data_IF_286919273044
#
_entry.id   IF_286919273044
#
_cell.length_a   1.000
_cell.length_b   1.000
_cell.length_c   1.000
_cell.angle_alpha   90.00
_cell.angle_beta   90.00
_cell.angle_gamma   90.00
#
_symmetry.space_group_name_H-M   'P 1'
#
loop_
_entity.id
_entity.type
_entity.pdbx_description
1 polymer ?
#
# COMPACT_ATOMS: atom_id res chain seq x y z
N UNK A 1 -9.42 -4.17 -0.36
CA UNK A 1 -8.24 -4.91 0.86
C UNK A 1 -8.32 -5.81 1.69
N UNK A 2 -9.04 -6.40 2.39
CA UNK A 2 -8.56 -7.57 3.31
C UNK A 2 -8.43 -8.94 2.40
N UNK A 3 -9.47 -9.25 0.89
CA UNK A 3 -9.28 -10.19 0.35
C UNK A 3 -7.84 -10.29 0.05
N UNK A 4 -7.42 -9.14 -0.49
CA UNK A 4 -5.73 -8.94 -1.16
C UNK A 4 -4.90 -9.41 -0.08
N UNK A 5 -5.22 -9.16 1.46
CA UNK A 5 -3.57 -9.39 2.34
C UNK A 5 -4.26 -10.43 2.76
N UNK A 6 -5.35 -11.53 2.85
CA UNK A 6 -5.57 -12.89 3.05
C UNK A 6 -5.20 -13.85 1.95
N UNK A 7 -4.82 -13.69 0.26
CA UNK A 7 -4.35 -13.76 -0.52
C UNK A 7 -3.01 -13.81 -0.55
N UNK A 8 -2.41 -12.93 0.11
CA UNK A 8 -0.72 -12.73 0.04
C UNK A 8 -0.19 -12.28 1.29
N UNK A 9 -0.53 -13.14 2.91
CA UNK A 9 -0.19 -12.97 3.64
C UNK A 9 1.06 -13.80 4.11
N UNK A 10 1.45 -14.74 3.47
CA UNK A 10 2.89 -14.84 3.37
C UNK A 10 3.67 -14.07 3.19
N UNK A 11 3.62 -13.44 1.89
CA UNK A 11 4.48 -12.14 1.40
C UNK A 11 4.76 -11.11 2.36
N UNK A 12 3.22 -11.03 2.70
CA UNK A 12 3.18 -9.67 3.69
C UNK A 12 3.99 -9.83 4.85
N UNK A 13 3.78 -10.62 5.29
CA UNK A 13 4.71 -11.25 7.28
C UNK A 13 6.02 -10.48 6.84
N UNK A 14 6.51 -10.37 5.85
CA UNK A 14 8.13 -10.34 5.82
C UNK A 14 8.21 -8.80 5.57
N UNK A 15 6.69 -8.24 5.56
CA UNK A 15 7.21 -6.04 5.81
C UNK A 15 6.22 -5.67 7.49
N UNK A 16 7.06 -4.72 7.53
CA UNK A 16 6.51 -4.12 8.92
C UNK A 16 5.15 -3.04 7.75
N UNK A 17 4.35 -3.99 8.33
CA UNK A 17 3.01 -3.54 7.70
C UNK A 17 2.19 -2.00 9.08
N UNK A 18 1.34 -0.93 8.25
CA UNK A 18 1.14 -0.29 8.56
C UNK A 18 -0.26 0.15 8.00
N UNK A 19 -1.73 0.63 8.77
CA UNK A 19 -2.91 0.57 8.04
C UNK A 19 -3.46 1.51 8.86
N UNK A 20 -4.11 2.53 8.37
CA UNK A 20 -5.63 3.44 8.72
C UNK A 20 -6.56 2.63 10.04
N UNK A 21 -7.25 2.66 10.77
CA UNK A 21 -7.81 2.17 11.66
C UNK A 21 -8.52 1.74 11.91
N UNK A 22 -9.93 1.47 10.52
CA UNK A 22 -11.04 0.66 10.00
C UNK A 22 -10.10 -0.74 9.31
N UNK A 23 -9.39 -0.06 8.05
CA UNK A 23 -8.67 -1.01 7.63
C UNK A 23 -7.72 -1.90 8.19
N UNK A 24 -7.08 -1.25 9.04
CA UNK A 24 -5.97 -2.07 10.07
C UNK A 24 -6.51 -3.61 10.67
N UNK A 25 -8.05 -2.75 11.39
CA UNK A 25 -8.74 -3.33 11.96
C UNK A 25 -9.36 -4.99 11.53
N UNK A 26 -10.11 -4.15 10.10
CA UNK A 26 -10.74 -5.56 9.26
C UNK A 26 -9.13 -6.56 8.95
N UNK A 27 -8.23 -6.12 8.31
CA UNK A 27 -7.10 -7.03 8.52
C UNK A 27 -6.56 -7.83 9.38
N UNK A 28 -6.63 -7.25 10.32
CA UNK A 28 -5.78 -8.18 11.55
C UNK A 28 -6.60 -9.24 12.59
N UNK A 29 -8.05 -8.88 12.12
CA UNK A 29 -9.68 -10.23 11.86
C UNK A 29 -9.01 -11.03 11.18
N UNK A 30 -9.04 -10.86 9.78
CA UNK A 30 -8.99 -11.86 9.17
C UNK A 30 -7.49 -12.67 9.12
N UNK A 31 -6.54 -11.58 8.71
CA UNK A 31 -4.98 -12.19 9.03
C UNK A 31 -4.40 -12.02 10.05
N UNK A 32 -4.10 -12.85 11.31
CA UNK A 32 -3.95 -12.61 12.62
C UNK A 32 -2.25 -12.68 12.39
N UNK A 33 -2.20 -13.33 11.57
CA UNK A 33 -0.43 -13.93 11.53
C UNK A 33 0.56 -12.69 11.03
N UNK A 34 -0.33 -11.52 10.41
CA UNK A 34 -0.18 -10.37 9.98
C UNK A 34 0.36 -9.29 11.43
N UNK A 35 1.42 -8.93 11.52
CA UNK A 35 1.66 -7.70 12.55
C UNK A 35 1.72 -6.47 12.33
N UNK A 36 0.13 -5.89 11.91
CA UNK A 36 0.09 -4.42 11.64
C UNK A 36 -0.39 -3.25 12.37
N UNK A 37 0.61 -2.16 12.28
CA UNK A 37 0.48 -1.09 13.10
C UNK A 37 -0.79 -0.27 13.03
N UNK A 38 -1.72 -0.01 13.67
CA UNK A 38 -2.95 0.77 13.44
C UNK A 38 -2.26 2.16 14.04
N UNK A 39 -2.85 3.02 12.47
CA UNK A 39 -3.05 4.53 12.47
C UNK A 39 -4.27 4.77 13.20
N UNK A 40 -4.43 6.10 12.94
CA UNK A 40 -5.68 6.59 12.94
C UNK A 40 -6.77 6.52 11.68
N UNK A 41 -8.09 6.00 11.82
CA UNK A 41 -8.95 6.36 10.87
C UNK A 41 -8.38 7.63 9.65
N UNK A 42 -8.67 7.65 8.51
CA UNK A 42 -8.73 8.55 7.37
C UNK A 42 -8.64 9.61 7.97
N UNK A 43 -10.37 9.86 8.26
CA UNK A 43 -10.94 11.26 8.26
C UNK A 43 -10.55 11.63 9.90
N UNK A 44 -9.69 11.02 10.44
CA UNK A 44 -9.50 11.87 11.88
C UNK A 44 -7.68 11.77 11.88
N UNK A 45 -7.41 11.82 10.42
CA UNK A 45 -5.77 12.31 10.34
C UNK A 45 -4.98 11.18 10.65
N UNK A 46 -5.20 9.99 10.03
CA UNK A 46 -4.82 8.61 9.76
C UNK A 46 -4.03 9.10 8.13
N UNK A 47 -4.32 9.36 7.28
CA UNK A 47 -3.81 9.73 6.12
C UNK A 47 -2.53 10.67 5.98
N UNK A 48 -2.59 11.53 6.90
CA UNK A 48 -1.42 12.74 7.49
C UNK A 48 -0.73 11.97 8.01
N UNK A 49 -1.05 10.86 8.88
CA UNK A 49 -0.45 10.02 9.23
C UNK A 49 1.03 9.30 8.90
N UNK A 50 0.52 8.49 7.70
CA UNK A 50 0.82 8.00 6.52
C UNK A 50 1.71 9.06 5.85
N UNK A 51 1.24 9.92 5.44
CA UNK A 51 1.94 11.20 4.75
C UNK A 51 3.23 11.69 5.41
N UNK A 52 2.88 12.15 6.66
CA UNK A 52 4.48 12.54 7.58
C UNK A 52 5.30 11.29 7.11
N UNK A 53 5.32 10.39 7.50
CA UNK A 53 6.00 8.70 7.80
C UNK A 53 6.70 8.82 5.79
N UNK A 54 5.63 9.13 4.64
CA UNK A 54 6.17 9.05 3.62
C UNK A 54 7.68 10.28 3.50
N UNK A 55 6.96 11.40 3.87
CA UNK A 55 7.81 12.29 4.33
C UNK A 55 9.40 12.56 4.95
N UNK A 56 8.81 11.39 6.12
CA UNK A 56 10.17 11.21 6.43
C UNK A 56 10.90 9.85 6.38
N UNK A 57 10.60 9.28 5.36
CA UNK A 57 11.23 8.27 4.53
C UNK A 57 11.67 6.56 5.32
N UNK A 58 9.93 7.00 6.41
CA UNK A 58 9.76 5.86 7.05
C UNK A 58 8.46 4.90 6.27
N UNK A 59 8.33 5.02 5.16
CA UNK A 59 7.38 4.18 4.40
C UNK A 59 7.74 3.71 3.11
N UNK A 60 8.29 3.07 2.96
CA UNK A 60 8.45 2.41 1.24
C UNK A 60 7.98 2.28 0.39
N UNK A 61 6.34 1.53 0.38
CA UNK A 61 5.71 1.49 -0.24
C UNK A 61 4.18 2.09 0.45
N UNK A 62 3.26 1.92 -0.84
CA UNK A 62 1.79 2.85 -0.32
C UNK A 62 0.80 1.11 -1.32
N UNK A 63 0.30 0.65 -0.62
CA UNK A 63 -1.21 0.08 -1.29
C UNK A 63 -2.60 0.77 -0.88
N UNK A 64 -3.27 1.72 -1.51
CA UNK A 64 -4.05 2.38 -1.56
C UNK A 64 -5.34 2.06 -2.62
N UNK A 65 -6.23 1.20 -2.12
CA UNK A 65 -7.51 0.82 -3.17
C UNK A 65 -8.11 1.96 -2.77
N UNK A 66 -7.87 3.08 -3.94
CA UNK A 66 -8.85 4.15 -3.78
C UNK A 66 -10.81 3.59 -4.59
N UNK A 67 -11.56 3.73 -4.00
CA UNK A 67 -12.84 4.26 -5.27
C UNK A 67 -13.03 5.16 -6.23
N UNK A 68 -13.07 4.82 -7.36
CA UNK A 68 -13.18 6.44 -8.28
C UNK A 68 -14.13 6.38 -8.22
N UNK A 69 -15.55 6.05 -8.22
CA UNK A 69 -16.69 6.09 -8.44
C UNK A 69 -17.71 7.03 -7.00
N UNK A 70 -17.50 6.59 -6.40
CA UNK A 70 -17.53 7.69 -4.87
C UNK A 70 -17.14 8.63 -4.68
N UNK A 71 -17.31 10.05 -4.30
CA UNK A 71 -16.64 11.52 -3.49
C UNK A 71 -16.68 10.88 -2.34
N UNK A 72 -15.05 10.69 -1.75
CA UNK A 72 -14.98 10.64 0.02
C UNK A 72 -14.96 12.06 0.60
N UNK A 73 -15.43 11.80 1.79
CA UNK A 73 -15.79 13.37 2.22
C UNK A 73 -14.31 13.81 2.66
N UNK A 74 -13.24 12.99 2.63
CA UNK A 74 -11.59 13.51 2.72
C UNK A 74 -11.22 13.35 1.43
N UNK A 75 -11.17 13.42 0.03
CA UNK A 75 -10.98 13.59 -1.06
C UNK A 75 -9.64 14.45 -1.20
N UNK A 76 -9.92 15.85 -0.85
CA UNK A 76 -8.41 16.27 -0.83
C UNK A 76 -7.10 15.72 0.52
N UNK A 77 -7.36 14.73 1.62
CA UNK A 77 -6.56 13.94 2.11
C UNK A 77 -5.86 13.53 1.31
N UNK A 78 -6.74 12.15 0.47
CA UNK A 78 -6.43 11.54 -0.33
C UNK A 78 -5.78 12.02 -1.65
N UNK A 79 -6.17 12.80 -2.24
CA UNK A 79 -5.09 13.57 -3.07
C UNK A 79 -3.65 13.89 -2.34
N UNK A 80 -3.88 14.91 -1.69
CA UNK A 80 -2.61 15.04 -0.57
C UNK A 80 -1.61 14.00 -0.30
N UNK A 81 -2.14 12.66 0.02
CA UNK A 81 -0.94 11.29 0.43
C UNK A 81 -0.76 11.16 -0.74
N UNK A 82 -1.52 10.75 -2.49
CA UNK A 82 -1.12 10.23 -3.50
C UNK A 82 -0.06 11.08 -4.09
N UNK A 83 -0.11 12.49 -3.80
CA UNK A 83 0.84 13.62 -4.40
C UNK A 83 2.18 13.65 -2.94
N UNK A 84 2.25 13.24 -2.21
CA UNK A 84 3.48 12.78 -1.22
C UNK A 84 3.85 11.85 -1.59
N UNK A 85 3.17 10.72 -2.29
CA UNK A 85 4.25 9.29 -2.65
C UNK A 85 4.10 9.84 -4.16
N UNK A 86 3.92 10.77 -4.90
CA UNK A 86 4.57 11.11 -6.15
C UNK A 86 6.07 11.85 -5.47
N UNK A 87 5.65 12.74 -4.70
CA UNK A 87 7.26 13.50 -4.79
C UNK A 87 8.27 13.14 -4.13
N UNK A 88 7.94 12.18 -3.56
CA UNK A 88 9.07 10.81 -2.77
C UNK A 88 9.48 9.93 -3.35
N UNK A 89 8.57 9.66 -4.75
CA UNK A 89 8.91 8.32 -5.52
C UNK A 89 9.05 7.02 -4.60
N UNK A 90 7.89 6.85 -4.23
CA UNK A 90 7.91 6.16 -3.42
C UNK A 90 6.66 4.89 -4.34
N UNK A 91 7.29 3.30 -4.52
CA UNK A 91 6.11 2.87 -5.24
C UNK A 91 4.45 2.52 -4.48
N UNK A 92 3.82 2.85 -5.58
CA UNK A 92 2.45 2.87 -4.89
C UNK A 92 1.22 1.88 -5.86
N UNK A 93 0.56 1.43 -5.18
CA UNK A 93 -0.41 0.63 -6.08
C UNK A 93 -2.15 1.11 -6.12
N UNK A 94 -2.51 1.91 -6.79
CA UNK A 94 -3.96 2.63 -6.90
C UNK A 94 -5.16 1.38 -6.80
N UNK A 95 -5.06 0.44 -7.36
CA UNK A 95 -5.33 -0.57 -7.57
C UNK A 95 -4.71 -2.09 -7.37
N UNK A 96 -6.11 -3.20 -7.17
CA UNK A 96 -5.57 -4.74 -6.94
C UNK A 96 -4.11 -5.15 -7.87
N UNK A 97 -4.01 -5.07 -9.33
CA UNK A 97 -3.54 -5.01 -10.48
C UNK A 97 -1.93 -5.00 -10.33
N UNK A 98 -1.67 -3.35 -10.26
CA UNK A 98 -0.72 -2.61 -9.69
C UNK A 98 0.11 -3.60 -8.12
N UNK A 99 -1.01 -3.63 -7.06
CA UNK A 99 -0.48 -4.04 -5.99
C UNK A 99 -0.11 -5.87 -6.18
N UNK A 100 -0.41 -6.42 -7.11
CA UNK A 100 0.09 -7.74 -7.55
C UNK A 100 1.15 -7.45 -7.89
N UNK A 101 1.34 -7.02 -8.90
CA UNK A 101 2.87 -6.91 -9.64
C UNK A 101 3.58 -6.01 -8.70
N UNK A 102 3.56 -5.35 -7.66
CA UNK A 102 4.66 -4.79 -7.28
C UNK A 102 4.88 -5.97 -5.97
N UNK A 103 3.96 -6.79 -4.98
CA UNK A 103 4.04 -8.05 -4.67
C UNK A 103 4.84 -9.42 -5.16
N UNK A 104 5.15 -9.39 -6.21
CA UNK A 104 5.85 -10.21 -7.19
C UNK A 104 6.95 -9.92 -7.37
N UNK A 105 7.22 -8.76 -7.67
CA UNK A 105 8.33 -7.66 -7.85
C UNK A 105 9.12 -8.03 -6.79
N UNK A 106 8.66 -7.90 -5.45
CA UNK A 106 9.29 -7.97 -4.25
C UNK A 106 10.63 -8.61 -3.76
N UNK A 107 11.46 -8.78 -4.45
CA UNK A 107 13.01 -9.07 -3.46
C UNK A 107 13.34 -8.05 -3.61
N UNK A 108 12.31 -6.99 -3.06
CA UNK A 108 13.21 -5.06 -3.38
C UNK A 108 13.94 -4.79 -2.32
N UNK A 109 15.38 -5.17 -2.29
CA UNK A 109 16.34 -4.33 -1.68
C UNK A 109 16.90 -2.92 -2.25
N UNK A 110 17.03 -1.83 -1.84
CA UNK A 110 17.49 -0.89 -2.05
C UNK A 110 17.39 0.31 -3.45
N UNK A 111 16.14 0.03 -3.63
CA UNK A 111 15.80 1.01 -5.23
C UNK A 111 16.16 2.23 -5.10
N UNK A 112 16.43 2.60 -6.30
CA UNK A 112 15.66 3.44 -7.37
C UNK A 112 15.95 3.06 -8.67
N UNK A 113 15.07 3.24 -9.98
CA UNK A 113 14.87 2.45 -11.28
C UNK A 113 14.75 3.41 -12.32
N UNK A 114 15.24 3.01 -13.51
CA UNK A 114 15.28 3.73 -14.97
C UNK A 114 14.88 2.30 -15.99
N UNK A 115 14.12 1.15 -15.57
CA UNK A 115 14.03 -0.05 -16.20
C UNK A 115 13.12 0.17 -17.74
N UNK A 116 14.29 -0.82 -18.35
CA UNK A 116 14.01 -1.06 -19.84
C UNK A 116 13.84 -2.50 -20.05
N UNK A 117 13.06 -3.03 -18.85
CA UNK A 117 13.04 -4.68 -18.87
C UNK A 117 11.88 -5.29 -19.50
N UNK A 118 11.85 -6.51 -20.67
CA UNK A 118 10.20 -7.21 -21.55
C UNK A 118 9.66 -7.52 -20.46
N UNK A 119 8.49 -7.43 -20.32
CA UNK A 119 7.73 -8.34 -19.48
C UNK A 119 7.84 -10.22 -19.82
N UNK A 120 7.10 -10.88 -18.67
CA UNK A 120 7.73 -12.23 -18.31
C UNK A 120 5.94 -13.05 -18.80
N UNK A 121 6.40 -13.39 -20.63
CA UNK A 121 5.35 -13.70 -20.96
C UNK A 121 4.73 -15.29 -20.05
N UNK A 122 3.60 -15.60 -20.03
CA UNK A 122 3.30 -16.48 -19.03
C UNK A 122 3.26 -18.15 -19.68
N UNK A 123 4.25 -18.88 -19.45
CA UNK A 123 3.99 -20.29 -19.22
C UNK A 123 3.31 -20.84 -17.87
N UNK A 124 2.67 -21.07 -17.65
CA UNK A 124 2.17 -22.08 -16.87
C UNK A 124 1.49 -23.15 -18.00
N UNK A 125 2.73 -24.06 -17.68
CA UNK A 125 2.49 -25.94 -17.45
C UNK A 125 1.32 -26.26 -16.31
#
# INVERSE_FOLDING_TARGET
MVTFARLNTAKLADYKLMATGTTGGRIGEACPDLNIIRLKSGPLGGDQQIGAMIAEGRLHGLIFFVDPLTPMPHDVDVKALMRLALVYDIPMALNRSTAEILLRSARLTGLATSSQTPEIAKNRS
#
